data_IF_069744299911
#
_entry.id   IF_069744299911
#
_cell.length_a   1.000
_cell.length_b   1.000
_cell.length_c   1.000
_cell.angle_alpha   90.00
_cell.angle_beta   90.00
_cell.angle_gamma   90.00
#
_symmetry.space_group_name_H-M   'P 1'
#
loop_
_entity.id
_entity.type
_entity.pdbx_description
1 polymer ?
#
# COMPACT_ATOMS: atom_id res chain seq x y z
N UNK A 1 -30.55 9.77 -8.96
CA UNK A 1 -30.74 8.57 -9.46
C UNK A 1 -29.19 7.53 -9.10
N UNK A 2 -28.23 8.18 -9.70
CA UNK A 2 -26.96 8.29 -9.91
C UNK A 2 -26.69 8.21 -8.66
N UNK A 3 -26.32 9.34 -7.85
CA UNK A 3 -26.03 9.67 -6.72
C UNK A 3 -25.91 8.71 -5.58
N UNK A 4 -27.12 8.06 -5.39
CA UNK A 4 -28.18 7.61 -4.62
C UNK A 4 -26.95 6.08 -4.82
N UNK A 5 -27.36 5.07 -6.40
CA UNK A 5 -26.35 4.16 -6.06
C UNK A 5 -24.58 4.16 -6.19
N UNK A 6 -24.69 5.44 -6.46
CA UNK A 6 -22.92 5.30 -5.90
C UNK A 6 -22.90 5.51 -4.15
N UNK A 7 -23.70 6.26 -3.40
CA UNK A 7 -23.95 6.31 -1.83
C UNK A 7 -23.76 4.48 -1.56
N UNK A 8 -25.05 3.86 -2.15
CA UNK A 8 -25.43 2.43 -1.65
C UNK A 8 -24.06 1.85 -2.01
N UNK A 9 -23.51 2.01 -2.97
CA UNK A 9 -22.35 0.62 -3.61
C UNK A 9 -21.06 1.07 -2.59
N UNK A 10 -20.92 2.17 -2.19
CA UNK A 10 -20.30 2.70 -1.25
C UNK A 10 -19.95 2.11 0.28
N UNK A 11 -21.50 2.11 0.86
CA UNK A 11 -22.06 1.01 1.99
C UNK A 11 -22.51 0.36 1.92
N UNK A 12 -22.35 -0.88 0.81
CA UNK A 12 -22.40 -1.74 0.70
C UNK A 12 -20.87 -2.73 0.67
N UNK A 13 -20.52 -1.81 -0.32
CA UNK A 13 -19.07 -2.30 -0.39
C UNK A 13 -18.28 -2.57 1.11
N UNK A 14 -18.56 -1.25 2.21
CA UNK A 14 -17.78 -1.40 3.26
C UNK A 14 -18.58 -2.39 4.38
N UNK A 15 -19.65 -2.86 4.45
CA UNK A 15 -20.49 -3.68 4.91
C UNK A 15 -20.04 -5.12 4.46
N UNK A 16 -19.76 -5.51 3.56
CA UNK A 16 -19.16 -6.35 3.11
C UNK A 16 -18.10 -6.59 3.57
N UNK A 17 -17.27 -5.77 3.30
CA UNK A 17 -15.82 -5.79 3.99
C UNK A 17 -15.72 -5.93 5.43
N UNK A 18 -16.09 -5.41 6.22
CA UNK A 18 -16.25 -4.98 7.83
C UNK A 18 -17.00 -6.29 8.56
N UNK A 19 -17.94 -7.03 7.45
CA UNK A 19 -18.80 -8.15 7.93
C UNK A 19 -17.38 -9.14 7.87
N UNK A 20 -16.77 -8.90 7.32
CA UNK A 20 -15.29 -10.26 6.99
C UNK A 20 -16.02 -11.84 6.51
N UNK A 21 -16.80 -11.53 5.75
CA UNK A 21 -17.86 -12.74 5.07
C UNK A 21 -17.67 -13.05 3.75
N UNK A 22 -16.90 -11.74 3.02
CA UNK A 22 -16.35 -11.99 1.72
C UNK A 22 -14.98 -11.51 1.86
N UNK A 23 -14.27 -12.12 0.87
CA UNK A 23 -12.54 -11.63 0.38
C UNK A 23 -12.84 -9.99 0.08
N UNK A 24 -12.11 -9.11 0.43
CA UNK A 24 -12.21 -7.64 0.23
C UNK A 24 -11.83 -7.42 -1.11
N UNK A 25 -10.84 -8.45 -1.57
CA UNK A 25 -10.93 -8.09 -3.76
C UNK A 25 -11.93 -8.79 -4.07
N UNK A 26 -12.94 -9.80 -3.63
CA UNK A 26 -13.95 -10.27 -4.43
C UNK A 26 -15.30 -9.00 -3.90
N UNK A 27 -15.08 -8.29 -3.07
CA UNK A 27 -15.68 -6.89 -3.17
C UNK A 27 -15.79 -6.00 -4.00
N UNK A 28 -14.48 -5.78 -3.45
CA UNK A 28 -14.22 -4.38 -4.91
C UNK A 28 -15.00 -4.86 -6.33
N UNK A 29 -14.60 -6.21 -6.93
CA UNK A 29 -14.84 -6.57 -8.07
C UNK A 29 -16.49 -6.37 -8.27
N UNK A 30 -17.28 -7.55 -7.31
CA UNK A 30 -18.25 -7.86 -7.48
C UNK A 30 -19.53 -6.93 -7.35
N UNK A 31 -19.48 -5.74 -5.91
CA UNK A 31 -20.04 -4.71 -5.71
C UNK A 31 -19.91 -4.05 -6.91
N UNK A 32 -19.54 -2.84 -7.44
CA UNK A 32 -19.38 -2.27 -8.64
C UNK A 32 -20.41 -2.70 -9.75
N UNK A 33 -19.65 -3.81 -10.00
CA UNK A 33 -20.55 -4.54 -11.21
C UNK A 33 -21.99 -4.95 -10.96
N UNK A 34 -22.62 -5.43 -9.80
CA UNK A 34 -23.37 -5.61 -9.96
C UNK A 34 -24.54 -4.19 -9.43
N UNK A 35 -23.93 -3.14 -8.88
CA UNK A 35 -24.41 -1.58 -8.82
C UNK A 35 -24.49 -0.95 -10.61
N UNK A 36 -23.26 -1.40 -11.02
CA UNK A 36 -23.48 -0.83 -12.43
C UNK A 36 -24.10 -1.25 -13.26
N UNK A 37 -24.66 -2.94 -13.49
CA UNK A 37 -25.78 -3.40 -13.81
C UNK A 37 -27.40 -2.81 -13.72
N UNK A 38 -27.52 -2.71 -12.10
CA UNK A 38 -28.87 -2.12 -12.06
C UNK A 38 -28.73 -0.59 -12.20
N UNK A 39 -27.58 0.20 -12.45
CA UNK A 39 -27.76 1.50 -13.05
C UNK A 39 -27.96 1.60 -14.30
N UNK A 40 -28.18 0.59 -15.47
CA UNK A 40 -28.40 0.74 -16.68
C UNK A 40 -26.96 0.70 -17.28
N UNK A 41 -26.05 0.46 -16.64
CA UNK A 41 -24.73 0.52 -17.25
C UNK A 41 -24.27 -0.96 -18.01
N UNK A 42 -24.95 -1.69 -18.29
CA UNK A 42 -24.65 -3.36 -18.54
C UNK A 42 -24.02 -3.04 -19.46
N UNK A 43 -23.71 -2.84 -20.67
CA UNK A 43 -23.06 -3.06 -21.93
C UNK A 43 -21.76 -1.58 -21.83
N UNK A 44 -21.54 -0.86 -20.85
CA UNK A 44 -20.84 0.12 -20.88
C UNK A 44 -19.79 -0.29 -19.77
N UNK A 45 -19.85 -1.37 -18.48
CA UNK A 45 -19.14 -1.66 -17.76
C UNK A 45 -17.61 -2.55 -18.48
N UNK A 46 -17.77 -3.33 -19.82
CA UNK A 46 -16.52 -3.27 -20.14
C UNK A 46 -15.36 -1.95 -20.45
N UNK A 47 -16.07 -1.05 -21.07
CA UNK A 47 -14.96 0.20 -21.41
C UNK A 47 -14.86 0.52 -19.78
N UNK A 48 -15.65 0.90 -18.98
CA UNK A 48 -15.16 1.16 -17.30
C UNK A 48 -14.16 0.64 -16.96
N UNK A 49 -14.43 -0.65 -16.88
CA UNK A 49 -13.26 -1.53 -16.44
C UNK A 49 -12.10 -1.44 -17.26
N UNK A 50 -11.84 -1.64 -18.83
CA UNK A 50 -10.79 -1.44 -19.38
C UNK A 50 -10.27 0.18 -19.05
N UNK A 51 -10.57 1.36 -18.79
CA UNK A 51 -10.46 2.41 -18.77
C UNK A 51 -9.68 2.40 -17.14
N UNK A 52 -10.43 2.08 -16.11
CA UNK A 52 -9.87 1.88 -14.60
C UNK A 52 -8.78 0.96 -14.59
N UNK A 53 -8.25 -0.26 -15.74
CA UNK A 53 -7.21 -1.07 -15.74
C UNK A 53 -6.18 0.01 -16.68
N UNK A 54 -6.45 0.95 -17.23
CA UNK A 54 -5.32 1.10 -17.93
C UNK A 54 -4.64 2.42 -17.21
N UNK A 55 -5.49 3.32 -15.98
CA UNK A 55 -5.32 4.50 -15.36
C UNK A 55 -4.55 4.17 -14.03
N UNK A 56 -4.14 2.85 -13.68
CA UNK A 56 -3.70 1.84 -12.91
C UNK A 56 -2.60 1.37 -13.49
N UNK A 57 -2.65 0.66 -14.35
CA UNK A 57 -1.35 -0.02 -15.21
C UNK A 57 0.21 0.68 -14.79
N UNK A 58 0.19 2.10 -15.35
CA UNK A 58 1.55 2.31 -14.85
C UNK A 58 2.02 1.99 -13.32
N UNK A 59 0.87 2.48 -12.12
CA UNK A 59 1.51 1.97 -11.05
C UNK A 59 1.40 0.67 -11.18
N UNK A 60 0.33 -0.27 -11.12
CA UNK A 60 1.34 -2.08 -11.09
C UNK A 60 2.61 -2.22 -11.81
N UNK A 61 3.02 -1.66 -13.13
CA UNK A 61 4.30 -2.20 -13.56
C UNK A 61 5.45 -1.73 -12.57
N UNK A 62 4.92 -0.20 -11.79
CA UNK A 62 6.13 -0.24 -10.69
C UNK A 62 6.35 -0.55 -9.34
N UNK A 63 5.03 -1.48 -9.24
CA UNK A 63 5.09 -2.65 -8.38
C UNK A 63 5.79 -3.97 -8.59
N UNK A 64 5.67 -4.54 -9.82
CA UNK A 64 6.31 -5.27 -9.98
C UNK A 64 7.70 -5.24 -10.34
N UNK A 65 8.13 -3.81 -11.03
CA UNK A 65 9.36 -3.58 -10.76
C UNK A 65 9.91 -3.46 -9.61
N UNK A 66 9.10 -2.74 -8.19
CA UNK A 66 10.29 -2.47 -6.93
C UNK A 66 9.90 -3.77 -6.13
N UNK A 67 8.97 -4.37 -6.17
CA UNK A 67 9.12 -6.09 -5.86
C UNK A 67 10.12 -7.08 -6.09
N UNK A 68 10.76 -6.86 -7.63
CA UNK A 68 11.67 -7.74 -7.96
C UNK A 68 12.96 -7.00 -8.01
N UNK A 69 12.96 -5.78 -7.83
CA UNK A 69 14.15 -5.23 -7.90
C UNK A 69 14.61 -5.25 -6.28
N UNK A 70 13.75 -4.65 -5.03
CA UNK A 70 14.45 -5.45 -3.85
C UNK A 70 14.43 -6.49 -3.55
N UNK A 71 13.60 -7.21 -4.00
CA UNK A 71 13.90 -8.81 -3.36
C UNK A 71 15.04 -9.03 -4.04
N UNK A 72 15.82 -9.05 -5.41
CA UNK A 72 16.70 -9.06 -6.30
C UNK A 72 17.62 -8.40 -4.74
N UNK A 73 17.96 -7.13 -4.47
CA UNK A 73 18.97 -6.86 -3.94
C UNK A 73 19.09 -7.38 -2.21
N UNK A 74 17.68 -8.06 -1.87
CA UNK A 74 17.99 -8.60 -0.39
C UNK A 74 18.53 -9.92 -0.56
N UNK A 75 18.08 -10.56 -1.56
CA UNK A 75 18.77 -11.81 -1.85
C UNK A 75 20.52 -11.80 -2.43
N UNK A 76 20.61 -11.02 -2.67
CA UNK A 76 21.93 -10.68 -3.20
C UNK A 76 23.06 -10.22 -1.71
N UNK A 77 22.08 -9.60 -0.40
CA UNK A 77 22.61 -9.13 0.85
C UNK A 77 23.05 -7.75 0.27
N UNK A 78 22.85 -7.14 -0.27
CA UNK A 78 23.20 -5.80 -0.72
C UNK A 78 22.57 -4.62 0.30
N UNK A 79 21.50 -5.39 1.30
CA UNK A 79 21.47 -4.46 2.36
C UNK A 79 22.16 -4.63 3.50
N UNK A 80 22.83 -5.82 3.80
CA UNK A 80 24.00 -6.08 5.38
C UNK A 80 24.92 -5.24 5.21
N UNK A 81 25.74 -4.84 4.51
CA UNK A 81 26.44 -3.08 4.89
C UNK A 81 25.72 -1.97 5.19
N UNK A 82 24.73 -1.99 4.52
CA UNK A 82 24.17 -0.79 4.82
C UNK A 82 23.23 -0.65 6.31
N UNK A 83 22.64 -1.99 6.73
CA UNK A 83 22.02 -2.28 7.94
C UNK A 83 22.94 -2.21 8.84
N UNK A 84 24.29 -2.71 8.58
CA UNK A 84 25.67 -3.00 9.50
C UNK A 84 26.06 -1.82 10.34
N UNK A 85 26.39 -0.85 9.28
CA UNK A 85 26.31 0.99 9.35
C UNK A 85 25.45 1.45 10.06
N UNK A 86 24.63 1.39 9.44
CA UNK A 86 23.27 1.66 10.15
C UNK A 86 23.06 1.39 11.52
N UNK A 87 23.68 0.00 12.36
CA UNK A 87 23.39 -0.31 13.91
C UNK A 87 24.14 -0.12 14.06
N UNK A 88 25.60 0.30 13.66
CA UNK A 88 26.52 0.71 14.05
C UNK A 88 26.68 2.33 15.15
N UNK A 89 26.03 2.78 13.78
CA UNK A 89 25.73 4.54 14.73
C UNK A 89 24.02 4.97 14.63
N UNK A 90 23.32 4.21 15.12
CA UNK A 90 22.14 4.56 15.65
C UNK A 90 21.72 2.96 16.73
N UNK A 91 22.73 2.17 16.72
CA UNK A 91 22.29 1.11 17.86
C UNK A 91 21.34 0.31 17.94
N UNK A 92 21.25 -0.76 18.88
CA UNK A 92 19.77 -1.52 19.39
C UNK A 92 18.62 -0.79 19.42
N UNK A 93 18.79 0.83 19.48
CA UNK A 93 17.53 1.30 19.96
C UNK A 93 16.34 1.45 19.38
N UNK A 94 15.44 0.42 19.55
CA UNK A 94 13.49 0.59 18.89
C UNK A 94 13.45 1.80 18.31
N UNK A 95 13.57 2.55 19.43
CA UNK A 95 12.66 3.69 18.93
C UNK A 95 13.10 4.41 18.25
N UNK A 96 14.64 4.60 17.72
CA UNK A 96 15.34 5.47 16.36
C UNK A 96 14.96 5.23 15.49
N UNK A 97 15.25 3.77 15.15
CA UNK A 97 14.54 2.87 14.37
C UNK A 97 13.09 3.25 13.44
N UNK A 98 12.13 3.27 14.55
CA UNK A 98 10.96 3.57 14.14
C UNK A 98 10.80 5.02 14.02
N UNK A 99 11.59 5.62 14.28
CA UNK A 99 11.49 7.39 14.06
C UNK A 99 11.85 7.52 12.51
N UNK A 100 13.20 6.64 11.97
CA UNK A 100 13.94 6.64 10.69
C UNK A 100 13.03 6.31 10.06
N UNK A 101 11.76 5.16 10.48
CA UNK A 101 10.57 4.27 9.66
C UNK A 101 9.88 5.49 8.94
N UNK A 102 9.59 5.98 10.16
CA UNK A 102 8.52 7.56 9.90
C UNK A 102 9.00 8.67 8.50
N UNK A 103 10.08 8.64 8.98
CA UNK A 103 10.86 9.85 8.36
C UNK A 103 10.94 9.39 7.07
N UNK A 104 11.84 8.00 6.67
CA UNK A 104 11.86 7.56 5.29
C UNK A 104 10.50 7.19 4.52
N UNK A 105 9.24 6.80 5.50
CA UNK A 105 7.51 6.72 5.02
C UNK A 105 7.49 8.25 4.43
N UNK A 106 7.63 9.50 5.18
CA UNK A 106 6.86 10.34 4.81
C UNK A 106 8.27 11.23 3.75
N UNK A 107 9.19 11.22 3.65
CA UNK A 107 10.35 11.64 2.57
C UNK A 107 10.06 10.86 1.47
N UNK A 108 9.14 9.64 1.04
CA UNK A 108 8.83 9.08 0.04
C UNK A 108 7.39 8.71 -0.35
N UNK A 109 6.85 9.32 0.51
CA UNK A 109 5.28 9.52 0.26
C UNK A 109 5.29 11.07 -0.62
N UNK A 110 6.26 11.68 -0.52
CA UNK A 110 6.44 13.51 -1.36
C UNK A 110 5.33 13.01 -2.47
N UNK A 111 5.23 11.91 -3.23
CA UNK A 111 4.49 11.56 -4.42
C UNK A 111 3.09 11.43 -4.42
N UNK A 112 2.63 10.89 -3.26
CA UNK A 112 1.17 11.57 -2.79
C UNK A 112 0.77 9.40 -2.88
N UNK A 113 1.89 8.71 -2.87
CA UNK A 113 1.57 7.41 -3.29
C UNK A 113 1.42 6.79 -2.05
N UNK A 114 0.47 6.23 -1.68
CA UNK A 114 0.65 5.32 -0.38
C UNK A 114 0.85 3.56 -0.43
N UNK A 115 0.85 3.11 -1.99
CA UNK A 115 1.82 1.98 -2.36
C UNK A 115 2.78 1.90 -2.36
N UNK A 116 3.39 3.33 -3.45
CA UNK A 116 4.85 3.11 -3.68
C UNK A 116 5.54 3.44 -2.21
N UNK A 117 5.16 4.21 -1.22
CA UNK A 117 5.32 4.34 -0.11
C UNK A 117 5.79 2.84 0.59
N UNK A 118 5.20 2.11 0.65
CA UNK A 118 4.93 0.57 1.47
C UNK A 118 5.77 0.03 0.69
N UNK A 119 5.67 0.34 -0.70
CA UNK A 119 6.99 -0.70 -1.35
C UNK A 119 8.23 0.02 -1.49
N UNK A 120 8.70 1.14 -1.20
CA UNK A 120 10.36 1.42 -0.84
C UNK A 120 10.18 1.04 0.49
N UNK A 121 9.36 1.73 1.45
CA UNK A 121 9.73 1.58 2.70
C UNK A 121 9.94 0.45 3.49
N UNK A 122 9.05 -0.63 3.22
CA UNK A 122 8.99 -2.31 4.01
C UNK A 122 10.38 -2.87 3.43
N UNK A 123 10.59 -2.89 2.02
CA UNK A 123 11.65 -3.47 1.89
C UNK A 123 13.17 -3.09 2.30
N UNK A 124 13.05 -2.05 2.54
CA UNK A 124 14.50 -1.21 3.03
C UNK A 124 14.18 -1.07 4.83
N UNK A 125 13.53 -1.53 5.40
CA UNK A 125 13.32 -1.61 6.97
C UNK A 125 13.42 -2.38 6.96
N UNK A 126 12.82 -3.91 6.28
CA UNK A 126 12.11 -5.10 7.07
C UNK A 126 13.31 -5.59 7.38
N UNK A 127 14.72 -5.67 6.54
CA UNK A 127 15.76 -6.67 7.33
C UNK A 127 16.25 -6.00 8.70
N UNK A 128 16.09 -4.72 8.92
CA UNK A 128 16.30 -3.68 9.96
C UNK A 128 16.12 -4.41 10.81
N UNK A 129 14.60 -4.12 11.04
CA UNK A 129 13.04 -4.70 11.61
C UNK A 129 13.55 -6.33 12.29
N UNK A 130 13.93 -7.34 11.33
CA UNK A 130 14.14 -8.35 11.50
C UNK A 130 15.48 -9.22 12.58
N UNK A 131 16.52 -8.40 12.14
CA UNK A 131 17.66 -8.23 13.11
C UNK A 131 17.77 -8.42 14.02
N UNK A 132 16.96 -7.10 14.36
CA UNK A 132 16.24 -6.76 15.95
C UNK A 132 15.58 -7.31 16.76
N UNK A 133 14.53 -8.35 15.74
CA UNK A 133 13.16 -8.81 16.44
C UNK A 133 11.95 -7.90 16.46
N UNK A 134 12.25 -6.78 15.80
CA UNK A 134 11.09 -6.00 15.91
C UNK A 134 9.93 -6.51 15.18
N UNK A 135 8.54 -6.13 15.78
CA UNK A 135 7.25 -6.37 15.60
C UNK A 135 7.41 -6.00 13.98
N UNK A 136 7.26 -6.60 12.98
CA UNK A 136 6.77 -6.35 11.40
C UNK A 136 5.38 -5.82 11.42
N UNK A 137 4.54 -5.63 12.70
CA UNK A 137 3.49 -4.66 12.55
C UNK A 137 3.49 -3.31 12.72
N UNK A 138 4.82 -3.18 13.44
CA UNK A 138 5.17 -1.58 14.17
C UNK A 138 5.85 -1.06 12.37
N UNK A 139 6.62 -1.77 12.17
CA UNK A 139 6.75 -1.11 11.05
C UNK A 139 5.52 -0.70 9.39
N UNK A 140 4.93 -1.73 9.49
CA UNK A 140 3.87 -1.42 8.39
C UNK A 140 2.74 0.25 9.09
N UNK A 141 2.83 -0.12 10.36
CA UNK A 141 1.86 0.89 10.95
C UNK A 141 2.42 2.38 10.99
N UNK A 142 4.29 2.19 11.51
CA UNK A 142 4.45 3.26 10.92
C UNK A 142 4.45 4.22 9.80
N UNK A 143 4.70 3.24 8.94
CA UNK A 143 4.59 3.14 7.12
C UNK A 143 3.07 3.75 7.25
N UNK A 144 1.95 3.32 7.19
CA UNK A 144 1.08 3.63 7.01
C UNK A 144 0.37 4.89 7.49
N UNK A 145 0.56 5.47 9.03
CA UNK A 145 0.55 6.73 9.88
C UNK A 145 1.25 7.58 8.84
N UNK A 146 2.76 7.31 8.59
CA UNK A 146 3.51 8.20 8.11
C UNK A 146 2.81 8.79 6.47
N UNK A 147 2.32 7.62 5.45
CA UNK A 147 1.50 8.13 4.26
C UNK A 147 0.29 8.58 4.77
N UNK A 148 -0.56 8.70 5.68
CA UNK A 148 -1.57 9.11 6.02
C UNK A 148 -1.42 10.29 6.81
N UNK A 149 -0.52 10.87 7.35
CA UNK A 149 -0.12 12.38 7.56
C UNK A 149 0.41 13.02 6.29
N UNK A 150 1.25 12.68 5.87
CA UNK A 150 1.47 13.22 4.19
C UNK A 150 0.24 13.46 3.42
N UNK A 151 -0.39 12.37 3.19
CA UNK A 151 -2.27 13.14 3.09
C UNK A 151 -2.88 14.37 3.42
N UNK A 152 -2.41 14.96 4.09
CA UNK A 152 -2.92 16.53 5.02
C UNK A 152 -1.75 17.50 3.73
N UNK A 153 -1.05 16.96 3.09
CA UNK A 153 -0.46 17.91 1.93
C UNK A 153 -1.13 17.78 1.00
N UNK A 154 -1.58 18.68 0.02
CA UNK A 154 -2.19 18.74 -1.84
C UNK A 154 -1.41 17.90 -2.30
#
# INVERSE_FOLDING_TARGET
>A
MLALLGFLTVVVLLVAIMSKKMNPVVALIVVPIIFGIIGGFGFELPKFILEGVKSIAPTGTMFIFAILFFGILTDAGTFQPIIDKILEKVGKDPIKITIGTAVLAMLVHLDGSGAVTFLITIPAMLPLYSALGMRKTTLATVTALGAGVMNILP
#
